data_IF_441995731438
#
_entry.id   IF_441995731438
#
_cell.length_a   1.000
_cell.length_b   1.000
_cell.length_c   1.000
_cell.angle_alpha   90.00
_cell.angle_beta   90.00
_cell.angle_gamma   90.00
#
_symmetry.space_group_name_H-M   'P 1'
#
loop_
_entity.id
_entity.type
_entity.pdbx_description
1 polymer ?
#
# COMPACT_ATOMS: atom_id res chain seq x y z
N UNK A 1 1.77 -6.99 -11.56
CA UNK A 1 1.67 -7.71 -10.23
C UNK A 1 2.70 -7.14 -9.10
N UNK A 2 2.37 -6.88 -8.10
CA UNK A 2 3.14 -6.08 -7.03
C UNK A 2 3.34 -6.58 -5.57
N UNK A 3 2.77 -6.67 -4.42
CA UNK A 3 2.56 -6.45 -3.66
C UNK A 3 1.92 -8.05 -3.06
N UNK A 4 2.04 -8.62 -1.88
CA UNK A 4 1.30 -9.87 -1.39
C UNK A 4 1.18 -10.31 -0.20
N UNK A 5 -0.15 -10.42 0.50
CA UNK A 5 -0.02 -11.07 1.78
C UNK A 5 -0.43 -12.93 1.62
N UNK A 6 -0.20 -13.42 2.48
CA UNK A 6 -0.58 -14.87 3.09
C UNK A 6 -1.52 -14.58 4.16
N UNK A 7 -2.62 -15.33 3.48
CA UNK A 7 -4.02 -15.92 5.05
C UNK A 7 -3.93 -16.76 5.02
N UNK A 8 -3.17 -17.32 6.23
CA UNK A 8 -3.27 -19.03 6.80
C UNK A 8 -4.59 -19.39 7.32
N UNK A 9 -5.71 -18.37 7.59
CA UNK A 9 -7.07 -18.98 8.52
C UNK A 9 -7.99 -19.44 6.97
N UNK A 10 -7.56 -19.03 5.99
CA UNK A 10 -8.61 -19.56 4.78
C UNK A 10 -8.18 -20.34 3.97
N UNK A 11 -8.53 -21.64 3.36
CA UNK A 11 -7.98 -22.83 2.29
C UNK A 11 -7.48 -23.72 3.17
N UNK A 12 -6.93 -24.75 2.64
CA UNK A 12 -6.24 -25.78 3.36
C UNK A 12 -4.89 -25.59 3.70
N UNK A 13 -4.34 -24.67 2.94
CA UNK A 13 -2.82 -24.42 3.24
C UNK A 13 -2.39 -23.06 2.90
N UNK A 14 -3.46 -22.60 3.36
CA UNK A 14 -3.66 -20.79 3.29
C UNK A 14 -3.97 -20.27 1.88
N UNK A 15 -4.22 -18.83 1.66
CA UNK A 15 -5.18 -18.43 0.76
C UNK A 15 -3.78 -16.64 0.52
N UNK A 16 -3.09 -16.61 -0.46
CA UNK A 16 -2.56 -15.42 -0.90
C UNK A 16 -3.37 -14.55 -2.05
N UNK A 17 -3.06 -13.54 -1.31
CA UNK A 17 -3.71 -12.49 -1.74
C UNK A 17 -3.05 -11.09 -2.28
N UNK A 18 -2.97 -11.07 -3.65
CA UNK A 18 -1.94 -10.35 -4.56
C UNK A 18 -2.31 -9.40 -5.10
N UNK A 19 -1.95 -8.52 -5.34
CA UNK A 19 -2.03 -6.92 -6.09
C UNK A 19 -1.54 -6.72 -7.66
N UNK A 20 -2.57 -6.65 -8.18
CA UNK A 20 -2.02 -6.47 -9.81
C UNK A 20 -2.31 -5.15 -9.88
N UNK A 21 -1.30 -4.63 -9.72
CA UNK A 21 -0.70 -3.26 -10.14
C UNK A 21 -0.94 -2.54 -12.02
N UNK A 22 -0.54 -3.60 -12.30
CA UNK A 22 -0.93 -3.58 -13.80
C UNK A 22 0.13 -2.56 -14.41
N UNK A 23 0.58 -1.40 -13.71
CA UNK A 23 1.33 -0.23 -14.41
C UNK A 23 0.77 0.29 -15.75
N UNK A 24 -0.54 0.17 -15.75
CA UNK A 24 -1.68 -0.02 -16.86
C UNK A 24 -2.63 -0.22 -16.79
N UNK A 25 -2.95 -0.54 -17.45
CA UNK A 25 -5.28 -0.64 -17.84
C UNK A 25 -5.81 -1.64 -17.11
N UNK A 26 -5.04 -2.60 -16.49
CA UNK A 26 -6.21 -3.26 -16.31
C UNK A 26 -5.39 -4.18 -14.89
N UNK A 27 -5.90 -3.24 -13.75
CA UNK A 27 -5.40 -3.84 -12.57
C UNK A 27 -6.47 -4.67 -11.80
N UNK A 28 -5.84 -5.52 -10.62
CA UNK A 28 -7.08 -5.75 -10.23
C UNK A 28 -6.56 -6.71 -8.57
N UNK A 29 -7.21 -7.38 -8.09
CA UNK A 29 -6.53 -8.47 -7.09
C UNK A 29 -6.82 -9.51 -7.50
N UNK A 30 -5.50 -10.23 -7.37
CA UNK A 30 -5.60 -12.06 -7.60
C UNK A 30 -5.47 -12.49 -6.30
N UNK A 31 -6.73 -13.86 -6.45
CA UNK A 31 -6.57 -15.05 -4.90
C UNK A 31 -6.08 -15.74 -5.68
N UNK A 32 -5.35 -16.23 -4.86
CA UNK A 32 -4.68 -18.00 -4.78
C UNK A 32 -4.71 -19.15 -3.83
N UNK A 33 -5.58 -19.85 -4.18
CA UNK A 33 -5.73 -21.14 -3.49
C UNK A 33 -4.19 -21.92 -3.21
N UNK A 34 -3.93 -21.51 -2.07
CA UNK A 34 -2.18 -22.20 -2.01
C UNK A 34 -2.00 -24.02 -1.89
N UNK A 35 -2.96 -24.66 -1.85
CA UNK A 35 -2.95 -25.77 -1.99
C UNK A 35 -3.35 -26.38 -2.84
N UNK A 36 -4.03 -26.05 -3.87
CA UNK A 36 -4.25 -26.24 -5.29
C UNK A 36 -3.46 -25.66 -6.57
N UNK A 37 -3.05 -24.21 -5.70
CA UNK A 37 -2.52 -23.40 -7.53
C UNK A 37 -3.31 -22.71 -8.14
N UNK A 38 -4.48 -22.73 -7.61
CA UNK A 38 -6.18 -22.29 -8.49
C UNK A 38 -5.94 -20.95 -7.97
N UNK A 39 -6.11 -19.99 -9.23
CA UNK A 39 -6.04 -18.52 -8.83
C UNK A 39 -7.22 -17.93 -9.50
N UNK A 40 -7.75 -16.73 -9.46
CA UNK A 40 -8.29 -16.02 -9.76
C UNK A 40 -8.01 -14.54 -9.92
N UNK A 41 -8.85 -14.16 -10.46
CA UNK A 41 -8.54 -12.70 -11.07
C UNK A 41 -9.63 -11.36 -10.64
N UNK A 42 -9.77 -11.07 -9.60
CA UNK A 42 -11.30 -10.15 -9.52
C UNK A 42 -11.25 -8.87 -9.33
N UNK A 43 -12.13 -7.86 -9.29
CA UNK A 43 -12.35 -6.43 -8.69
C UNK A 43 -11.28 -5.61 -10.11
N UNK A 44 -11.68 -6.61 -11.35
CA UNK A 44 -10.75 -5.74 -12.30
C UNK A 44 -11.45 -4.78 -13.03
N UNK A 45 -12.47 -4.60 -13.10
CA UNK A 45 -12.66 -2.97 -13.58
C UNK A 45 -13.30 -1.71 -12.45
N UNK A 46 -13.23 -2.38 -10.88
CA UNK A 46 -13.81 -2.05 -9.77
C UNK A 46 -13.02 -0.71 -9.34
N UNK A 47 -13.71 0.08 -8.97
CA UNK A 47 -13.34 1.93 -8.97
C UNK A 47 -12.11 1.58 -8.09
N UNK A 48 -12.20 1.10 -6.93
CA UNK A 48 -11.10 0.65 -5.90
C UNK A 48 -10.10 -0.32 -6.17
N UNK A 49 -9.74 -0.88 -7.52
CA UNK A 49 -8.37 -1.06 -7.90
C UNK A 49 -7.94 -0.06 -8.86
N UNK A 50 -8.43 1.18 -9.33
CA UNK A 50 -8.20 1.85 -10.57
C UNK A 50 -7.45 2.80 -9.98
N UNK A 51 -6.61 3.06 -10.85
CA UNK A 51 -5.52 4.84 -10.81
C UNK A 51 -7.21 5.89 -11.00
N UNK A 52 -7.08 6.61 -10.82
CA UNK A 52 -8.16 7.78 -10.07
C UNK A 52 -7.37 8.86 -10.96
N UNK A 53 -8.13 9.17 -12.54
CA UNK A 53 -7.68 10.07 -13.63
C UNK A 53 -8.10 11.38 -12.73
N UNK A 54 -6.52 12.38 -13.55
CA UNK A 54 -6.92 13.92 -12.60
C UNK A 54 -5.85 13.53 -11.66
N UNK A 55 -6.01 12.55 -10.68
CA UNK A 55 -5.04 12.89 -9.29
C UNK A 55 -3.82 13.23 -9.64
N UNK A 56 -3.48 14.30 -8.38
CA UNK A 56 -2.30 15.28 -8.54
C UNK A 56 -1.45 14.65 -7.32
N UNK A 57 0.02 14.61 -7.61
CA UNK A 57 0.59 14.62 -6.73
C UNK A 57 1.89 15.25 -6.74
N UNK A 58 2.45 15.65 -5.30
CA UNK A 58 3.75 16.05 -5.27
C UNK A 58 5.27 15.56 -5.38
N UNK A 59 6.04 15.14 -6.26
CA UNK A 59 7.24 14.20 -6.34
C UNK A 59 8.22 15.20 -6.34
N UNK A 60 9.40 14.92 -5.02
CA UNK A 60 9.94 15.76 -5.44
C UNK A 60 9.80 17.20 -5.00
N UNK A 61 8.64 17.68 -4.55
CA UNK A 61 8.30 18.94 -4.89
C UNK A 61 7.96 19.52 -6.15
N UNK A 62 7.84 18.79 -6.80
CA UNK A 62 6.92 18.49 -7.93
C UNK A 62 5.89 18.84 -8.34
N UNK A 63 4.47 19.36 -9.07
CA UNK A 63 3.25 19.01 -8.53
C UNK A 63 2.84 18.02 -10.21
N UNK A 64 2.73 16.79 -10.09
CA UNK A 64 2.63 15.98 -11.67
C UNK A 64 1.13 15.59 -11.46
N UNK A 65 0.44 15.31 -12.85
CA UNK A 65 -0.78 14.65 -12.72
C UNK A 65 -0.71 13.93 -13.37
N UNK A 66 -2.11 12.83 -13.07
CA UNK A 66 -1.75 11.47 -13.66
C UNK A 66 -3.02 11.73 -14.97
N UNK A 67 -2.84 11.46 -15.88
CA UNK A 67 -3.59 11.99 -17.37
C UNK A 67 -3.65 10.56 -17.75
N UNK A 68 -4.72 9.28 -17.99
CA UNK A 68 -4.72 8.26 -18.94
C UNK A 68 -4.74 8.46 -19.88
N UNK A 69 -3.81 7.93 -20.72
CA UNK A 69 -3.52 7.34 -21.86
C UNK A 69 -1.95 8.55 -22.45
N UNK A 70 -1.67 9.31 -21.33
CA UNK A 70 -0.32 10.07 -21.61
C UNK A 70 0.34 9.24 -21.00
N UNK A 71 2.09 9.25 -20.91
CA UNK A 71 3.37 8.04 -20.34
C UNK A 71 3.39 9.13 -19.11
N UNK A 72 3.58 8.32 -18.04
CA UNK A 72 3.33 8.88 -16.39
C UNK A 72 4.80 9.80 -16.65
N UNK A 73 4.84 10.46 -15.29
CA UNK A 73 5.78 11.62 -15.24
C UNK A 73 6.23 11.26 -13.95
N UNK A 74 5.93 10.07 -13.13
CA UNK A 74 5.71 9.29 -11.90
C UNK A 74 5.30 7.90 -11.93
N UNK A 75 5.66 7.44 -10.62
CA UNK A 75 5.17 6.15 -10.36
C UNK A 75 3.35 6.14 -10.05
N UNK A 76 2.60 5.71 -11.24
CA UNK A 76 1.32 5.44 -11.36
C UNK A 76 1.25 3.90 -11.66
N UNK A 77 -0.01 3.48 -10.83
CA UNK A 77 -0.43 2.36 -10.98
C UNK A 77 -1.88 1.92 -10.02
N UNK A 78 -2.88 0.81 -10.44
CA UNK A 78 -3.58 0.47 -9.75
C UNK A 78 -3.82 -0.15 -8.26
N UNK A 79 -4.52 -1.25 -7.94
CA UNK A 79 -4.06 -1.84 -6.82
C UNK A 79 -3.12 -2.13 -6.52
N UNK A 80 -2.44 -1.65 -5.27
CA UNK A 80 -1.06 -1.87 -5.07
C UNK A 80 -0.83 -2.39 -3.93
N UNK A 81 -0.67 -1.43 -2.62
CA UNK A 81 -0.35 -1.41 -1.38
C UNK A 81 -1.53 -2.17 -0.67
N UNK A 82 -1.18 -3.50 -0.32
CA UNK A 82 -1.95 -4.73 0.69
C UNK A 82 -1.48 -4.56 2.00
N UNK A 83 -2.31 -4.93 2.48
CA UNK A 83 -2.15 -5.74 4.15
C UNK A 83 -3.40 -6.38 4.67
N UNK A 84 -2.92 -7.17 5.80
CA UNK A 84 -4.15 -8.07 6.00
C UNK A 84 -4.27 -7.15 7.95
N UNK A 85 -5.57 -7.70 8.02
CA UNK A 85 -5.82 -7.02 9.98
C UNK A 85 -5.30 -8.25 10.15
N UNK A 86 -5.03 -7.96 11.94
CA UNK A 86 -4.70 -8.73 12.68
C UNK A 86 -4.39 -10.06 12.79
N UNK A 87 -6.11 -10.64 13.15
CA UNK A 87 -6.60 -11.89 12.72
C UNK A 87 -6.95 -12.22 11.51
N UNK A 88 -6.65 -11.71 10.00
CA UNK A 88 -6.76 -12.15 8.72
C UNK A 88 -8.34 -11.67 8.46
N UNK A 89 -9.37 -11.24 9.07
CA UNK A 89 -10.39 -11.66 8.90
C UNK A 89 -10.78 -10.24 7.91
N UNK A 90 -10.01 -9.35 7.14
CA UNK A 90 -10.15 -8.46 6.25
C UNK A 90 -8.59 -8.19 5.24
N UNK A 91 -9.06 -7.90 4.44
CA UNK A 91 -8.15 -7.45 3.54
C UNK A 91 -8.29 -5.96 3.34
N UNK A 92 -7.06 -5.18 3.82
CA UNK A 92 -6.98 -3.91 3.07
C UNK A 92 -5.85 -3.53 2.05
N UNK A 93 -6.59 -3.22 0.85
CA UNK A 93 -5.74 -3.02 -0.53
C UNK A 93 -6.11 -1.28 -1.01
N UNK A 94 -5.03 -0.74 -1.77
CA UNK A 94 -5.16 0.65 -2.41
C UNK A 94 -4.76 0.90 -3.44
N UNK A 95 -5.37 1.50 -4.78
CA UNK A 95 -4.43 1.94 -5.98
C UNK A 95 -3.53 2.77 -5.40
N UNK A 96 -2.42 2.52 -6.45
CA UNK A 96 -0.85 3.20 -5.89
C UNK A 96 -1.31 4.99 -6.43
N UNK A 97 -2.03 5.04 -7.49
CA UNK A 97 -2.11 6.29 -8.09
C UNK A 97 -4.12 6.82 -7.35
N UNK A 98 -3.76 6.75 -6.42
CA UNK A 98 -5.22 7.50 -5.40
C UNK A 98 -4.83 7.38 -3.78
N UNK A 99 -5.59 8.54 -3.13
CA UNK A 99 -5.31 8.84 -1.53
C UNK A 99 -6.22 7.64 -0.75
N UNK A 100 -7.36 7.15 -1.76
CA UNK A 100 -8.12 5.63 -1.21
C UNK A 100 -7.50 4.66 -0.60
N UNK A 101 -7.95 4.37 0.57
CA UNK A 101 -7.94 3.10 1.43
C UNK A 101 -9.11 2.42 1.29
N UNK A 102 -9.52 1.31 0.58
CA UNK A 102 -10.22 -0.22 0.33
C UNK A 102 -10.21 -1.12 1.49
N UNK A 103 -10.89 -2.20 1.47
CA UNK A 103 -11.14 -3.02 2.33
C UNK A 103 -12.36 -4.14 1.88
N UNK A 104 -12.19 -5.45 1.99
CA UNK A 104 -12.98 -6.49 1.92
C UNK A 104 -12.95 -7.86 2.95
N UNK A 105 -13.71 -8.43 3.47
CA UNK A 105 -13.81 -9.47 4.06
C UNK A 105 -13.13 -10.25 3.71
N UNK A 106 -12.10 -11.42 4.04
CA UNK A 106 -11.21 -12.47 3.86
C UNK A 106 -11.97 -13.60 2.96
N UNK A 107 -12.78 -13.71 4.09
CA UNK A 107 -13.49 -15.17 4.35
C UNK A 107 -14.82 -14.56 2.28
N UNK A 108 -15.08 -13.80 1.94
CA UNK A 108 -15.72 -13.43 0.87
C UNK A 108 -14.35 -13.55 0.00
N UNK A 109 -13.66 -12.68 -0.18
CA UNK A 109 -12.49 -13.17 -0.65
C UNK A 109 -11.95 -14.58 -1.52
N UNK A 110 -12.10 -15.24 -0.18
CA UNK A 110 -11.39 -16.76 -0.58
C UNK A 110 -12.36 -17.81 -1.12
N UNK A 111 -13.93 -17.22 -1.02
CA UNK A 111 -14.91 -18.33 -1.81
C UNK A 111 -14.62 -18.40 -3.33
N UNK A 112 -14.10 -19.23 -3.89
CA UNK A 112 -14.59 -19.56 -5.17
C UNK A 112 -15.99 -19.07 -5.68
N UNK A 113 -17.08 -19.78 -4.83
CA UNK A 113 -18.22 -19.51 -5.40
C UNK A 113 -18.91 -17.95 -5.39
N UNK A 114 -18.08 -16.93 -4.49
CA UNK A 114 -18.59 -15.51 -4.81
C UNK A 114 -18.34 -14.81 -5.96
N UNK A 115 -19.84 -14.30 -6.51
CA UNK A 115 -19.89 -13.74 -7.77
C UNK A 115 -19.22 -12.27 -7.26
N UNK A 116 -18.32 -11.92 -8.61
CA UNK A 116 -17.69 -10.64 -8.49
C UNK A 116 -18.93 -9.71 -8.44
N UNK A 117 -19.93 -9.60 -8.80
CA UNK A 117 -21.07 -8.58 -8.11
C UNK A 117 -21.07 -8.29 -6.44
N UNK A 118 -20.84 -9.89 -5.44
CA UNK A 118 -21.05 -10.05 -4.52
C UNK A 118 -19.71 -9.41 -3.94
N UNK A 119 -18.76 -9.32 -4.57
CA UNK A 119 -16.95 -8.97 -3.88
C UNK A 119 -17.36 -7.68 -4.17
N UNK A 120 -17.50 -6.84 -5.18
CA UNK A 120 -17.87 -5.91 -5.56
C UNK A 120 -18.78 -4.83 -4.06
N UNK A 121 -19.76 -5.55 -4.02
CA UNK A 121 -20.74 -4.99 -2.67
C UNK A 121 -20.19 -5.15 -1.10
N UNK A 122 -19.38 -5.99 -1.72
CA UNK A 122 -18.60 -5.99 -0.19
C UNK A 122 -17.32 -5.48 0.13
N UNK A 123 -17.11 -4.35 -0.86
CA UNK A 123 -15.73 -3.54 -0.84
C UNK A 123 -16.29 -2.53 -0.31
N UNK A 124 -15.24 -1.82 1.04
CA UNK A 124 -16.00 -1.07 1.99
C UNK A 124 -14.67 0.19 1.62
N UNK A 125 -15.18 1.71 1.76
CA UNK A 125 -13.68 2.53 1.15
C UNK A 125 -13.70 3.20 2.78
N UNK A 126 -12.43 2.63 3.10
CA UNK A 126 -12.04 3.53 4.34
C UNK A 126 -11.40 4.69 4.76
N UNK A 127 -11.85 5.18 3.46
CA UNK A 127 -11.06 6.78 3.57
C UNK A 127 -9.68 7.41 3.00
N UNK A 128 -8.69 7.92 3.34
CA UNK A 128 -8.05 8.55 2.87
C UNK A 128 -6.76 7.22 3.30
N UNK A 129 -5.73 7.22 2.57
CA UNK A 129 -4.37 6.52 3.12
C UNK A 129 -3.21 7.44 3.13
N UNK A 130 -3.55 8.52 2.44
CA UNK A 130 -1.94 9.51 2.08
C UNK A 130 -1.48 8.89 0.42
N UNK A 131 -0.36 9.56 0.09
CA UNK A 131 0.38 8.79 -1.29
C UNK A 131 1.29 7.63 -1.19
N UNK A 132 0.62 6.35 -0.44
CA UNK A 132 1.56 4.99 -0.51
C UNK A 132 1.57 3.95 -1.58
N UNK A 133 2.30 3.60 -1.10
CA UNK A 133 3.13 2.65 -2.22
C UNK A 133 2.29 1.21 -1.19
N UNK A 134 3.84 1.02 -0.08
CA UNK A 134 3.57 -0.13 0.73
C UNK A 134 2.72 0.32 1.45
N UNK A 135 2.12 -0.62 2.21
CA UNK A 135 0.79 -1.15 3.28
C UNK A 135 1.55 -1.92 4.84
N UNK A 136 1.44 -1.45 5.77
CA UNK A 136 1.32 -2.98 6.34
C UNK A 136 0.59 -2.64 7.75
N UNK A 137 -0.03 -3.50 8.25
CA UNK A 137 -1.10 -3.73 9.77
C UNK A 137 -0.02 -4.05 10.38
N UNK A 138 0.13 -3.60 11.94
CA UNK A 138 0.84 -4.11 13.34
C UNK A 138 0.02 -4.85 14.16
N UNK A 139 0.04 -5.88 15.06
CA UNK A 139 -0.86 -6.11 16.39
C UNK A 139 -1.99 -5.69 16.29
N UNK A 140 -2.33 -4.06 16.65
CA UNK A 140 -3.28 -3.51 17.26
C UNK A 140 -4.10 -2.86 15.84
N UNK A 141 -4.01 -3.32 14.74
CA UNK A 141 -4.63 -3.05 13.86
C UNK A 141 -4.62 -1.43 13.41
N UNK A 142 -3.38 -1.26 13.82
CA UNK A 142 -3.29 0.21 13.07
C UNK A 142 -1.99 -0.08 11.95
N UNK A 143 -2.11 0.66 10.61
CA UNK A 143 -1.92 0.76 9.52
C UNK A 143 -0.84 1.74 9.04
N UNK A 144 -0.02 1.35 8.91
CA UNK A 144 1.52 1.95 8.35
C UNK A 144 1.15 2.60 7.02
N UNK A 145 1.47 3.19 6.66
CA UNK A 145 1.18 3.93 4.89
C UNK A 145 3.04 4.80 5.28
N UNK A 146 3.10 4.42 3.54
CA UNK A 146 4.70 5.13 2.63
C UNK A 146 3.74 6.17 2.56
N UNK A 147 4.47 7.19 2.76
CA UNK A 147 4.03 8.26 1.62
C UNK A 147 5.14 8.86 1.20
N UNK A 148 5.11 9.33 -0.19
CA UNK A 148 6.47 9.44 -1.28
C UNK A 148 6.01 11.09 -1.46
N UNK A 149 5.10 11.76 -1.27
CA UNK A 149 5.00 13.06 -0.91
C UNK A 149 5.28 13.86 0.03
N UNK A 150 5.55 13.56 1.05
CA UNK A 150 6.27 13.95 2.42
C UNK A 150 7.52 13.41 3.05
N UNK A 151 8.09 12.00 1.58
CA UNK A 151 9.34 11.67 2.99
C UNK A 151 9.14 10.78 3.87
N UNK A 152 7.71 10.36 4.08
CA UNK A 152 7.92 9.80 4.97
C UNK A 152 7.00 8.50 5.38
N UNK A 153 6.85 8.14 6.37
CA UNK A 153 5.84 7.05 6.83
C UNK A 153 5.28 7.12 8.38
N UNK A 154 3.27 7.14 7.66
CA UNK A 154 2.45 7.60 8.75
C UNK A 154 1.80 6.32 9.19
N UNK A 155 1.00 6.35 10.32
CA UNK A 155 0.54 5.14 10.97
C UNK A 155 -1.24 5.76 11.09
N UNK A 156 -1.53 5.50 10.43
CA UNK A 156 -3.10 5.27 10.35
C UNK A 156 -4.15 4.37 10.83
N UNK A 157 -4.48 5.17 12.23
CA UNK A 157 -4.87 4.70 13.74
C UNK A 157 -6.21 3.84 13.49
N UNK A 158 -6.75 3.11 14.34
CA UNK A 158 -8.12 2.39 13.77
C UNK A 158 -8.98 3.39 13.76
N UNK A 159 -8.79 4.45 14.37
CA UNK A 159 -10.29 5.69 14.33
C UNK A 159 -10.27 6.45 12.87
N UNK A 160 -9.16 5.91 12.22
CA UNK A 160 -8.73 6.94 10.47
C UNK A 160 -8.12 8.19 11.36
N UNK A 161 -7.34 8.50 12.27
CA UNK A 161 -6.66 9.75 12.34
C UNK A 161 -4.96 9.16 11.66
N UNK A 162 -4.23 10.05 11.87
CA UNK A 162 -2.95 9.71 11.07
C UNK A 162 -1.69 10.30 12.24
N UNK A 163 -0.83 9.64 12.31
CA UNK A 163 0.39 9.82 13.15
C UNK A 163 1.23 10.09 12.31
N UNK A 164 2.39 11.25 12.38
CA UNK A 164 3.84 11.21 11.77
C UNK A 164 4.65 10.20 12.42
N UNK A 165 5.38 9.00 11.75
CA UNK A 165 5.81 7.84 12.43
C UNK A 165 7.05 8.13 12.39
N UNK A 166 7.91 8.49 11.05
CA UNK A 166 9.14 9.10 10.25
C UNK A 166 9.16 10.28 9.42
N UNK A 167 10.12 10.87 9.53
CA UNK A 167 10.08 11.51 8.25
C UNK A 167 11.61 12.30 7.97
N UNK A 168 12.26 11.92 7.03
CA UNK A 168 13.37 12.54 6.57
C UNK A 168 13.42 12.02 5.18
N UNK A 169 14.23 13.38 4.34
CA UNK A 169 14.90 13.78 3.03
C UNK A 169 15.08 12.42 2.79
N UNK A 170 15.67 11.49 3.09
CA UNK A 170 16.55 10.19 2.76
C UNK A 170 15.19 9.22 1.95
N UNK A 171 14.22 9.67 3.09
CA UNK A 171 12.99 8.21 2.86
C UNK A 171 12.07 8.42 1.07
N UNK A 172 13.11 8.59 0.61
CA UNK A 172 12.56 8.60 -0.91
C UNK A 172 11.72 7.59 -1.91
N UNK A 173 10.48 7.99 -2.10
CA UNK A 173 9.81 6.51 -2.56
C UNK A 173 9.66 5.26 -1.47
N UNK A 174 9.17 5.17 0.08
CA UNK A 174 9.38 4.17 0.72
C UNK A 174 8.36 3.39 0.51
N UNK A 175 9.15 1.75 -0.34
CA UNK A 175 8.17 0.64 -1.07
C UNK A 175 7.58 -0.53 0.24
N UNK A 176 8.71 -1.04 0.45
CA UNK A 176 8.35 -2.89 0.79
C UNK A 176 8.66 -2.34 2.34
N UNK A 177 7.31 -2.47 2.94
CA UNK A 177 7.15 -2.48 4.60
C UNK A 177 6.69 -3.69 5.18
N UNK A 178 6.72 -3.78 6.53
CA UNK A 178 6.86 -4.91 7.11
C UNK A 178 6.47 -4.42 8.62
N UNK A 179 5.40 -4.79 9.50
CA UNK A 179 5.52 -5.08 10.95
C UNK A 179 5.53 -6.38 11.69
N UNK A 180 6.89 -6.06 12.48
CA UNK A 180 6.66 -6.99 13.64
C UNK A 180 6.22 -6.39 14.72
N UNK A 181 6.07 -7.25 15.78
CA UNK A 181 5.29 -6.91 17.21
C UNK A 181 6.08 -5.70 17.70
N UNK A 182 7.27 -5.16 17.30
CA UNK A 182 7.92 -4.07 17.92
C UNK A 182 8.46 -2.55 17.12
N UNK A 183 8.04 -2.79 15.49
CA UNK A 183 9.06 -2.65 14.50
C UNK A 183 8.44 -2.18 13.17
N UNK A 184 8.47 -1.61 12.60
CA UNK A 184 8.16 -0.93 11.06
C UNK A 184 9.69 -0.89 10.38
N UNK A 185 9.84 -1.97 9.19
CA UNK A 185 10.64 -2.36 8.36
C UNK A 185 10.08 -1.88 7.07
N UNK A 186 11.34 -0.69 6.81
CA UNK A 186 10.95 -0.11 5.29
C UNK A 186 11.97 0.15 3.93
N UNK A 187 12.03 -0.47 3.29
CA UNK A 187 12.84 -0.52 1.96
C UNK A 187 12.71 0.97 1.33
N UNK A 188 13.47 1.67 0.84
CA UNK A 188 13.75 3.17 0.47
C UNK A 188 14.14 2.72 -1.22
N UNK A 189 13.00 3.00 -2.23
CA UNK A 189 13.55 2.70 -3.49
C UNK A 189 13.79 3.51 -4.35
N UNK A 190 13.74 4.94 -4.26
CA UNK A 190 13.86 5.88 -5.34
C UNK A 190 13.30 5.72 -6.45
N UNK A 191 12.32 5.28 -6.68
CA UNK A 191 11.38 4.63 -7.84
C UNK A 191 11.10 6.07 -8.59
N UNK A 192 11.14 7.07 -8.21
CA UNK A 192 10.22 8.76 -8.97
C UNK A 192 11.84 9.05 -9.33
N UNK A 193 12.98 8.40 -9.58
CA UNK A 193 14.55 8.30 -9.81
C UNK A 193 14.73 7.83 -11.36
N UNK A 194 14.01 6.75 -11.41
CA UNK A 194 13.85 5.95 -12.73
C UNK A 194 13.90 6.84 -13.89
N UNK A 195 14.73 6.33 -15.15
CA UNK A 195 15.02 6.85 -16.31
C UNK A 195 13.13 7.26 -17.01
N UNK A 196 13.07 6.61 -16.94
CA UNK A 196 11.23 6.68 -17.47
C UNK A 196 10.86 8.07 -17.06
N UNK A 197 10.63 7.81 -15.74
CA UNK A 197 10.61 9.38 -15.13
C UNK A 197 11.48 10.76 -15.72
N UNK A 198 12.62 10.38 -15.53
CA UNK A 198 13.59 11.53 -15.45
C UNK A 198 14.60 11.67 -17.27
N UNK A 199 13.75 11.75 -18.19
CA UNK A 199 14.20 11.65 -19.41
C UNK A 199 15.36 10.98 -20.47
N UNK A 200 15.06 9.67 -19.58
CA UNK A 200 16.25 8.52 -19.54
C UNK A 200 17.33 8.55 -18.76
N UNK A 201 17.26 9.90 -18.15
CA UNK A 201 18.26 9.28 -17.23
C UNK A 201 18.15 8.92 -15.83
N UNK A 202 18.91 7.81 -15.08
CA UNK A 202 18.69 7.27 -14.24
C UNK A 202 19.22 8.30 -13.16
N UNK A 203 18.56 8.93 -12.33
CA UNK A 203 18.74 9.65 -10.99
C UNK A 203 18.88 8.76 -9.48
N UNK A 204 19.00 7.72 -9.66
CA UNK A 204 19.20 6.64 -8.39
C UNK A 204 20.78 6.80 -8.28
N UNK A 205 20.50 6.62 -6.62
CA UNK A 205 21.87 6.93 -6.11
C UNK A 205 22.18 6.23 -5.05
N UNK A 206 22.96 4.54 -5.12
CA UNK A 206 22.79 3.80 -4.50
C UNK A 206 23.90 4.61 -3.15
N UNK A 207 24.40 3.72 -2.13
CA UNK A 207 23.50 2.41 -1.06
C UNK A 207 21.59 3.08 -1.22
N UNK A 208 21.10 1.88 -1.82
CA UNK A 208 19.47 1.69 -0.95
C UNK A 208 19.51 1.35 0.54
N UNK A 209 18.65 2.30 1.41
CA UNK A 209 18.59 2.06 2.47
C UNK A 209 17.12 1.14 2.96
N UNK A 210 17.18 0.49 3.99
CA UNK A 210 16.34 -0.43 4.50
C UNK A 210 16.40 0.43 6.15
N UNK A 211 15.23 0.87 6.59
CA UNK A 211 15.15 1.61 7.91
C UNK A 211 14.38 0.81 9.17
N UNK A 212 14.05 1.19 10.00
CA UNK A 212 13.54 0.78 11.15
C UNK A 212 13.21 1.74 12.10
N UNK A 213 12.01 1.55 12.89
CA UNK A 213 11.62 2.03 13.59
C UNK A 213 10.72 1.72 14.66
N UNK A 214 10.12 1.96 16.20
CA UNK A 214 9.07 1.57 17.00
C UNK A 214 7.99 1.50 16.35
N UNK A 215 7.34 0.29 16.64
CA UNK A 215 5.59 0.85 16.62
C UNK A 215 5.08 1.63 17.59
N UNK A 216 5.38 1.78 18.79
CA UNK A 216 5.15 3.10 19.57
C UNK A 216 5.92 4.09 19.22
N UNK A 217 5.65 5.62 19.25
CA UNK A 217 6.59 6.50 18.99
C UNK A 217 7.39 6.42 20.60
N UNK A 218 8.02 7.08 19.74
CA UNK A 218 9.67 6.88 21.24
C UNK A 218 9.30 8.56 21.83
N UNK A 219 8.96 8.55 23.28
CA UNK A 219 8.14 9.51 24.24
C UNK A 219 9.49 10.70 23.55
N UNK A 220 8.76 11.63 23.12
CA UNK A 220 9.47 13.20 22.94
C UNK A 220 10.36 13.29 24.61
N UNK A 221 11.05 13.43 24.29
CA UNK A 221 12.07 13.78 25.88
C UNK A 221 12.02 15.14 26.15
N UNK A 222 10.99 15.60 27.10
CA UNK A 222 11.04 17.25 27.63
C UNK A 222 11.79 17.23 28.50
N UNK A 223 12.78 18.41 28.03
CA UNK A 223 13.60 18.45 29.57
C UNK A 223 12.90 19.27 30.65
N UNK A 224 11.60 19.86 30.59
CA UNK A 224 10.90 20.50 31.36
C UNK A 224 9.93 20.24 32.31
N UNK A 225 10.03 17.66 31.90
CA UNK A 225 9.47 17.22 33.00
C UNK A 225 10.42 16.58 33.96
N UNK A 226 10.63 17.68 34.60
CA UNK A 226 11.60 17.50 36.24
C UNK A 226 11.51 18.24 37.11
N UNK A 227 10.20 18.13 37.78
CA UNK A 227 9.69 17.81 39.47
C UNK A 227 8.98 17.78 39.62
#
# INVERSE_FOLDING_TARGET
MNDLRVDLTHGQAGTAYVTDSSFGHSPALVVVDIASGRQRRVLATHPSTQAEPGFMAVVEGVPLVYTPGKPPRFVVGGADGITLSPNSDRLFYAPLTSRRLYSLPTAVLADPTVSEAALAAAVKDEGEKGTADGLATDTQGRIYTTNFEQDCILRRNTDGSFDLMVHDPRILSPDGIFCTKTHVYCTLGQWNRLASFNGGQDKRKPPYHLIRFPIEPVPAYNTEQKI
#
